data_IF_250640668456
#
_entry.id   IF_250640668456
#
_cell.length_a   1.000
_cell.length_b   1.000
_cell.length_c   1.000
_cell.angle_alpha   90.00
_cell.angle_beta   90.00
_cell.angle_gamma   90.00
#
_symmetry.space_group_name_H-M   'P 1'
#
loop_
_entity.id
_entity.type
_entity.pdbx_description
1 polymer ?
#
# COMPACT_ATOMS: atom_id res chain seq x y z
N UNK A 1 -4.37 25.58 -22.32
CA UNK A 1 -3.42 24.69 -21.80
C UNK A 1 -4.22 23.35 -21.64
N UNK A 2 -4.16 21.89 -22.40
CA UNK A 2 -4.56 21.09 -21.98
C UNK A 2 -4.32 20.21 -20.77
N UNK A 3 -5.18 20.22 -19.25
CA UNK A 3 -4.39 19.88 -18.38
C UNK A 3 -4.61 17.82 -18.48
N UNK A 4 -3.84 17.36 -17.81
CA UNK A 4 -3.17 16.03 -18.02
C UNK A 4 -4.20 15.33 -16.66
N UNK A 5 -3.70 14.04 -16.42
CA UNK A 5 -4.89 13.40 -16.02
C UNK A 5 -3.84 12.18 -14.91
N UNK A 6 -4.31 12.29 -13.48
CA UNK A 6 -3.29 11.30 -12.64
C UNK A 6 -4.12 10.06 -12.46
N UNK A 7 -3.71 8.64 -12.53
CA UNK A 7 -4.15 7.53 -11.83
C UNK A 7 -3.13 7.52 -10.76
N UNK A 8 -3.99 6.82 -10.08
CA UNK A 8 -3.98 6.26 -8.64
C UNK A 8 -3.61 5.09 -8.57
N UNK A 9 -2.96 4.19 -8.92
CA UNK A 9 -2.79 2.38 -9.39
C UNK A 9 -2.16 1.60 -8.64
N UNK A 10 -3.05 0.44 -7.82
CA UNK A 10 -2.58 -0.43 -6.93
C UNK A 10 -1.98 -1.31 -7.89
N UNK A 11 -0.36 -1.28 -7.88
CA UNK A 11 0.50 -2.38 -8.38
C UNK A 11 0.40 -4.13 -8.10
N UNK A 12 -0.31 -4.19 -6.54
CA UNK A 12 -0.37 -5.24 -6.01
C UNK A 12 0.38 -5.77 -4.92
N UNK A 13 0.33 -7.08 -4.45
CA UNK A 13 1.41 -7.19 -3.42
C UNK A 13 2.57 -7.67 -3.70
N UNK A 14 3.35 -8.57 -5.35
CA UNK A 14 4.54 -8.20 -5.83
C UNK A 14 4.17 -9.39 -6.97
N UNK A 15 3.24 -10.01 -6.73
CA UNK A 15 3.39 -10.91 -8.12
C UNK A 15 2.83 -10.01 -9.27
N UNK A 16 3.37 -10.54 -10.42
CA UNK A 16 2.27 -9.48 -11.81
C UNK A 16 1.18 -10.08 -12.10
N UNK A 17 0.97 -11.59 -11.65
CA UNK A 17 -0.48 -11.67 -12.05
C UNK A 17 -1.40 -11.29 -11.09
N UNK A 18 -1.21 -10.71 -9.88
CA UNK A 18 -2.13 -10.03 -9.03
C UNK A 18 -2.47 -8.31 -9.77
N UNK A 19 -1.61 -8.13 -10.77
CA UNK A 19 -2.03 -6.65 -11.16
C UNK A 19 -3.60 -6.84 -12.03
N UNK A 20 -4.33 -6.05 -11.51
CA UNK A 20 -5.86 -5.72 -12.14
C UNK A 20 -5.50 -5.20 -13.73
N UNK A 21 -6.71 -5.92 -14.43
CA UNK A 21 -6.90 -5.47 -15.77
C UNK A 21 -6.74 -4.05 -16.23
N UNK A 22 -7.34 -3.35 -15.44
CA UNK A 22 -7.48 -1.89 -15.28
C UNK A 22 -6.59 -1.26 -14.97
N UNK A 23 -5.33 -1.85 -14.27
CA UNK A 23 -4.34 -1.32 -13.91
C UNK A 23 -3.36 -1.34 -14.84
N UNK A 24 -3.48 -2.61 -15.55
CA UNK A 24 -2.89 -2.92 -16.81
C UNK A 24 -2.87 -1.76 -18.34
N UNK A 25 -4.45 -1.40 -18.34
CA UNK A 25 -5.06 -0.76 -19.30
C UNK A 25 -4.40 0.78 -19.01
N UNK A 26 -4.37 1.20 -18.02
CA UNK A 26 -4.13 2.44 -17.71
C UNK A 26 -2.86 2.73 -17.59
N UNK A 27 -1.73 1.77 -17.32
CA UNK A 27 -0.70 1.82 -17.71
C UNK A 27 -0.07 2.24 -19.20
N UNK A 28 -0.58 1.67 -19.80
CA UNK A 28 -0.06 0.92 -21.30
C UNK A 28 -0.84 2.90 -21.99
N UNK A 29 -1.29 3.79 -21.43
CA UNK A 29 -1.52 5.01 -21.73
C UNK A 29 -0.67 6.25 -20.88
N UNK A 30 0.20 5.59 -20.17
CA UNK A 30 0.55 6.54 -19.52
C UNK A 30 1.94 7.28 -20.32
N UNK A 31 1.81 8.65 -20.15
CA UNK A 31 3.30 9.54 -20.62
C UNK A 31 4.16 9.61 -19.25
N UNK A 32 3.78 9.69 -18.15
CA UNK A 32 4.38 9.70 -17.20
C UNK A 32 4.14 8.36 -15.92
N UNK A 33 5.23 7.76 -15.29
CA UNK A 33 5.11 6.81 -14.60
C UNK A 33 5.86 6.89 -13.22
N UNK A 34 4.91 7.53 -12.29
CA UNK A 34 5.80 7.32 -11.01
C UNK A 34 5.66 6.23 -10.19
N UNK A 35 6.67 5.41 -9.61
CA UNK A 35 6.69 4.43 -8.64
C UNK A 35 7.22 4.53 -7.47
N UNK A 36 7.07 3.82 -6.42
CA UNK A 36 8.07 3.61 -4.98
C UNK A 36 8.65 2.09 -5.36
N UNK A 37 9.27 2.12 -4.00
CA UNK A 37 10.08 0.94 -4.14
C UNK A 37 9.14 -0.47 -3.55
N UNK A 38 8.34 -0.45 -3.38
CA UNK A 38 6.97 -1.63 -3.14
C UNK A 38 6.77 -2.15 -4.18
N UNK A 39 6.38 -1.25 -5.86
CA UNK A 39 6.36 -2.23 -6.91
C UNK A 39 7.10 -3.06 -7.25
N UNK A 40 6.83 -4.39 -7.74
CA UNK A 40 7.30 -5.42 -7.71
C UNK A 40 8.09 -5.53 -9.36
N UNK A 41 9.14 -5.91 -9.38
CA UNK A 41 9.63 -5.85 -10.76
C UNK A 41 8.89 -6.28 -11.78
N UNK A 42 8.20 -7.31 -12.21
CA UNK A 42 7.36 -7.66 -12.96
C UNK A 42 6.46 -6.59 -13.54
N UNK A 43 5.56 -5.73 -13.04
CA UNK A 43 4.81 -4.83 -12.73
C UNK A 43 5.50 -3.60 -13.46
N UNK A 44 7.09 -3.54 -13.14
CA UNK A 44 7.88 -2.27 -13.72
C UNK A 44 7.74 -2.88 -14.98
N UNK A 45 8.11 -4.24 -15.44
CA UNK A 45 8.24 -4.48 -17.04
C UNK A 45 7.11 -4.26 -17.78
N UNK A 46 6.05 -3.85 -17.18
CA UNK A 46 4.59 -3.84 -17.81
C UNK A 46 5.12 -2.54 -18.68
N UNK A 47 5.75 -1.38 -17.39
CA UNK A 47 6.07 0.32 -17.99
C UNK A 47 6.21 0.21 -19.65
N UNK A 48 5.62 1.19 -20.51
CA UNK A 48 5.55 1.36 -21.28
C UNK A 48 7.32 1.74 -22.05
N UNK A 49 7.50 1.48 -23.07
CA UNK A 49 9.71 2.07 -23.04
C UNK A 49 9.09 3.86 -23.39
N UNK A 50 7.78 4.10 -24.05
CA UNK A 50 7.79 5.34 -24.29
C UNK A 50 7.34 6.42 -23.18
N UNK A 51 7.29 5.44 -22.24
CA UNK A 51 6.80 6.45 -21.07
C UNK A 51 8.11 6.64 -19.78
N UNK A 52 8.12 7.75 -19.35
CA UNK A 52 8.81 8.44 -18.99
C UNK A 52 8.80 7.76 -17.08
N UNK A 53 9.85 7.17 -16.64
CA UNK A 53 9.98 6.59 -15.37
C UNK A 53 10.47 7.23 -14.51
N UNK A 54 9.34 7.55 -13.12
CA UNK A 54 10.02 8.15 -12.04
C UNK A 54 10.15 7.30 -11.18
N UNK A 55 11.33 7.26 -10.45
CA UNK A 55 11.26 6.16 -9.49
C UNK A 55 11.51 7.32 -7.72
N UNK A 56 10.17 7.56 -7.72
CA UNK A 56 10.50 7.91 -5.74
C UNK A 56 10.80 7.50 -4.50
N UNK A 57 10.89 5.90 -5.01
CA UNK A 57 11.61 5.19 -3.82
C UNK A 57 13.20 5.19 -3.74
N UNK A 58 13.82 5.82 -4.72
CA UNK A 58 15.14 5.79 -4.66
C UNK A 58 15.76 6.87 -3.60
N UNK A 59 16.79 6.15 -2.82
CA UNK A 59 17.61 6.57 -1.98
C UNK A 59 18.85 7.12 -2.31
N UNK A 60 18.84 8.20 -3.40
CA UNK A 60 19.32 8.70 -3.33
C UNK A 60 20.32 9.98 -2.78
N UNK A 61 21.14 9.83 -1.93
CA UNK A 61 21.73 10.61 -0.96
C UNK A 61 20.86 10.40 0.31
N UNK A 62 21.05 9.07 1.03
CA UNK A 62 20.17 9.49 2.59
C UNK A 62 18.57 9.94 2.71
N UNK A 63 18.14 10.03 1.51
CA UNK A 63 16.35 10.98 1.65
C UNK A 63 15.47 10.42 0.68
N UNK A 64 14.99 9.66 1.63
CA UNK A 64 13.03 9.08 0.59
C UNK A 64 12.77 10.55 0.13
N UNK A 65 11.88 10.23 -1.14
CA UNK A 65 11.20 11.76 -1.35
C UNK A 65 10.24 12.05 -0.29
N UNK A 66 10.10 13.07 0.28
CA UNK A 66 8.91 13.37 1.08
C UNK A 66 7.72 13.51 0.31
N UNK A 67 6.68 13.29 1.41
CA UNK A 67 5.08 12.63 0.55
C UNK A 67 4.45 14.67 -0.18
N UNK A 68 5.25 15.73 0.35
CA UNK A 68 4.90 17.04 -0.12
C UNK A 68 5.36 16.44 -1.27
N UNK A 69 6.34 16.26 -1.53
CA UNK A 69 7.18 16.88 -2.75
C UNK A 69 6.76 15.72 -4.09
N UNK A 70 5.98 14.86 -3.54
CA UNK A 70 5.67 13.89 -4.59
C UNK A 70 4.15 14.30 -4.97
N UNK A 71 3.21 14.95 -3.86
CA UNK A 71 2.38 15.88 -4.03
C UNK A 71 2.24 16.65 -5.57
N UNK A 72 3.52 17.39 -5.15
CA UNK A 72 3.57 18.44 -5.91
C UNK A 72 3.88 18.01 -7.41
N UNK A 73 5.29 16.33 -7.74
CA UNK A 73 5.17 16.05 -8.93
C UNK A 73 4.25 15.60 -9.69
N UNK A 74 3.28 15.02 -8.80
CA UNK A 74 2.02 14.59 -9.38
C UNK A 74 1.02 15.95 -10.07
N UNK A 75 1.11 17.03 -9.17
CA UNK A 75 0.55 18.29 -9.77
C UNK A 75 0.91 18.77 -10.74
N UNK A 76 2.69 18.99 -10.83
CA UNK A 76 3.18 19.20 -11.65
C UNK A 76 3.28 18.84 -13.54
N UNK A 77 2.85 17.26 -13.52
CA UNK A 77 2.54 16.60 -14.25
C UNK A 77 2.19 16.49 -15.32
N UNK A 78 1.11 16.54 -14.47
CA UNK A 78 -0.60 16.89 -15.14
C UNK A 78 -1.10 18.48 -15.53
N UNK A 79 -0.55 19.62 -14.77
CA UNK A 79 -0.29 20.72 -15.37
C UNK A 79 0.22 20.96 -16.59
N UNK A 80 1.57 19.93 -16.43
CA UNK A 80 2.47 20.08 -17.97
C UNK A 80 1.38 19.41 -19.19
N UNK A 81 0.02 18.76 -18.73
CA UNK A 81 -1.10 17.98 -19.96
C UNK A 81 -0.28 16.39 -20.13
N UNK A 82 0.77 16.20 -19.36
CA UNK A 82 0.54 14.23 -19.00
C UNK A 82 -0.50 13.74 -18.55
N UNK A 83 -0.64 12.33 -19.42
CA UNK A 83 -1.29 11.07 -18.58
C UNK A 83 -0.28 10.91 -16.98
N UNK A 84 -0.44 10.60 -16.07
CA UNK A 84 0.25 10.56 -14.75
C UNK A 84 -0.11 9.43 -14.68
N UNK A 85 0.80 8.07 -14.42
CA UNK A 85 0.24 6.91 -13.58
C UNK A 85 1.76 6.65 -12.19
N UNK A 86 0.60 7.09 -10.86
CA UNK A 86 1.38 6.80 -9.33
C UNK A 86 1.04 5.49 -9.12
N UNK A 87 1.89 4.48 -9.80
CA UNK A 87 2.54 2.97 -8.93
C UNK A 87 2.78 3.56 -8.07
N UNK A 88 1.35 2.20 -6.90
CA UNK A 88 1.86 2.09 -5.60
C UNK A 88 1.84 0.68 -5.22
N UNK A 89 2.65 0.34 -3.86
CA UNK A 89 2.77 -1.20 -3.89
C UNK A 89 1.26 -1.51 -3.02
N UNK A 90 0.61 -2.58 -3.26
CA UNK A 90 -0.71 -3.16 -2.39
C UNK A 90 -1.52 -1.94 -3.53
N UNK A 91 -2.74 -1.46 -2.33
CA UNK A 91 -3.56 -0.42 -2.89
C UNK A 91 -3.20 0.86 -2.61
N UNK A 92 -3.53 1.73 -3.01
CA UNK A 92 -3.29 3.00 -3.23
C UNK A 92 -3.99 3.72 -1.81
N UNK A 93 -4.84 2.84 -1.34
CA UNK A 93 -5.68 3.56 0.14
C UNK A 93 -5.54 2.92 1.50
N UNK A 94 -5.09 1.58 1.48
CA UNK A 94 -4.56 0.43 2.37
C UNK A 94 -3.39 1.10 2.95
N UNK A 95 -3.10 2.33 4.11
CA UNK A 95 -1.94 2.42 4.24
C UNK A 95 -0.80 3.16 3.29
N UNK A 96 -1.33 3.48 2.19
CA UNK A 96 -0.75 3.97 0.96
C UNK A 96 -0.55 5.59 0.73
N UNK A 97 -1.45 5.86 1.85
CA UNK A 97 -1.18 7.55 1.89
C UNK A 97 -1.94 8.29 0.55
N UNK A 98 -2.63 7.63 -0.17
CA UNK A 98 -3.17 8.24 -1.60
C UNK A 98 -4.55 9.31 -1.32
N UNK A 99 -4.94 8.83 -0.58
CA UNK A 99 -5.90 10.06 -0.09
C UNK A 99 -4.87 11.34 0.09
N UNK A 100 -3.61 11.75 0.93
CA UNK A 100 -2.95 12.61 0.63
C UNK A 100 -2.17 13.51 -0.54
N UNK A 101 -2.04 12.55 -1.39
CA UNK A 101 -1.66 12.54 -2.98
C UNK A 101 -3.13 13.27 -3.64
N UNK A 102 -3.97 13.04 -3.67
CA UNK A 102 -5.43 13.13 -4.36
C UNK A 102 -5.92 14.61 -3.87
N UNK A 103 -5.75 14.92 -2.65
CA UNK A 103 -6.54 16.43 -1.62
C UNK A 103 -5.76 17.39 -2.65
N UNK A 104 -4.25 17.31 -2.81
CA UNK A 104 -3.68 18.29 -3.12
C UNK A 104 -4.61 18.44 -5.11
N UNK A 105 -4.15 17.35 -5.55
CA UNK A 105 -4.88 17.26 -7.00
C UNK A 105 -6.36 18.12 -6.74
N UNK A 106 -6.95 17.91 -6.15
CA UNK A 106 -8.27 17.96 -6.36
C UNK A 106 -8.46 19.61 -6.14
N UNK A 107 -7.57 20.14 -4.99
CA UNK A 107 -7.65 21.31 -4.54
C UNK A 107 -6.98 22.57 -5.61
N UNK A 108 -6.48 21.92 -6.99
CA UNK A 108 -5.74 22.25 -8.18
C UNK A 108 -7.10 22.02 -9.20
N UNK A 109 -7.99 21.37 -9.20
CA UNK A 109 -8.86 20.55 -9.85
C UNK A 109 -8.36 19.55 -11.48
N UNK A 110 -7.18 18.93 -10.53
CA UNK A 110 -6.63 17.45 -11.59
C UNK A 110 -7.25 16.91 -11.68
N UNK A 111 -8.05 16.33 -13.00
CA UNK A 111 -9.03 15.29 -13.32
C UNK A 111 -7.63 13.88 -13.03
N UNK A 112 -8.61 12.99 -11.62
CA UNK A 112 -7.61 11.90 -11.21
C UNK A 112 -8.74 10.80 -10.94
N UNK A 113 -8.06 9.53 -10.80
CA UNK A 113 -8.86 8.27 -10.92
C UNK A 113 -8.09 7.24 -9.85
N UNK A 114 -8.63 6.69 -9.24
CA UNK A 114 -8.15 5.32 -8.59
C UNK A 114 -8.37 4.19 -9.16
N UNK A 115 -7.54 3.27 -9.41
CA UNK A 115 -7.47 2.50 -9.70
C UNK A 115 -6.93 1.16 -8.56
N UNK A 116 -8.18 0.49 -7.79
CA UNK A 116 -7.68 -0.55 -6.53
C UNK A 116 -7.01 -1.58 -7.05
N UNK A 117 -6.01 -2.03 -5.92
CA UNK A 117 -5.09 -3.09 -6.08
C UNK A 117 -5.30 -4.03 -5.32
N UNK A 118 -5.11 -5.47 -5.54
CA UNK A 118 -4.63 -6.51 -4.27
C UNK A 118 -4.00 -6.37 -3.42
N UNK A 119 -4.58 -6.31 -2.20
CA UNK A 119 -3.46 -5.85 -0.42
C UNK A 119 -3.22 -6.72 -0.08
N UNK A 120 -1.90 -6.41 0.43
CA UNK A 120 -1.39 -7.57 1.42
C UNK A 120 -1.72 -8.06 2.33
N UNK A 121 -2.78 -7.52 3.39
CA UNK A 121 -3.21 -8.16 4.49
C UNK A 121 -3.89 -9.44 4.05
N UNK A 122 -4.58 -9.51 2.77
CA UNK A 122 -5.52 -10.23 1.60
C UNK A 122 -4.60 -11.60 1.30
N UNK A 123 -3.52 -11.52 0.37
CA UNK A 123 -2.65 -11.83 -0.59
C UNK A 123 -1.69 -13.02 0.37
N UNK A 124 -1.27 -11.89 0.89
CA UNK A 124 -0.04 -12.83 1.63
C UNK A 124 -0.87 -14.04 2.74
N UNK A 125 -1.62 -13.78 3.47
CA UNK A 125 -2.40 -15.00 3.79
C UNK A 125 -2.87 -15.66 2.92
N UNK A 126 -3.45 -15.65 1.68
CA UNK A 126 -3.79 -16.38 0.88
C UNK A 126 -2.92 -17.45 0.12
N UNK A 127 -1.66 -16.70 -0.10
CA UNK A 127 -0.78 -17.54 -0.66
C UNK A 127 0.54 -18.38 0.81
N UNK A 128 -0.45 -18.50 1.58
CA UNK A 128 0.20 -19.42 2.53
C UNK A 128 -0.73 -20.21 3.38
N UNK A 129 -1.90 -20.18 2.74
CA UNK A 129 -3.05 -20.96 3.07
C UNK A 129 -3.99 -20.70 3.90
N UNK A 130 -3.74 -19.27 4.55
CA UNK A 130 -4.31 -18.72 5.31
C UNK A 130 -5.96 -17.99 5.38
N UNK A 131 -6.98 -18.45 5.32
CA UNK A 131 -7.98 -17.11 4.90
C UNK A 131 -8.19 -16.11 6.30
N UNK A 132 -8.42 -15.29 5.74
CA UNK A 132 -8.51 -14.10 6.78
C UNK A 132 -9.87 -14.04 7.42
N UNK A 133 -10.75 -14.55 7.45
CA UNK A 133 -11.86 -15.13 7.75
C UNK A 133 -12.66 -15.99 7.69
N UNK A 134 -13.57 -17.19 8.31
CA UNK A 134 -13.69 -18.14 7.91
C UNK A 134 -15.03 -18.40 9.15
N UNK A 135 -15.89 -19.07 8.58
CA UNK A 135 -17.55 -18.93 9.07
C UNK A 135 -17.24 -19.43 10.57
N UNK A 136 -16.45 -20.38 10.71
CA UNK A 136 -16.40 -21.12 12.29
C UNK A 136 -15.33 -20.40 13.18
N UNK A 137 -14.42 -19.55 12.55
CA UNK A 137 -13.47 -19.11 13.83
C UNK A 137 -13.81 -17.53 13.59
N UNK A 138 -13.78 -16.93 12.75
CA UNK A 138 -14.10 -15.22 12.56
C UNK A 138 -14.63 -15.12 11.69
N UNK A 139 -15.85 -13.91 11.85
CA UNK A 139 -16.24 -12.73 11.34
C UNK A 139 -15.73 -11.64 10.60
N UNK A 140 -14.98 -11.03 11.34
CA UNK A 140 -14.39 -9.71 11.30
C UNK A 140 -12.62 -9.76 10.74
N UNK A 141 -11.90 -9.06 10.31
CA UNK A 141 -10.80 -8.65 9.67
C UNK A 141 -10.68 -7.40 10.40
N UNK A 142 -9.37 -6.96 11.10
CA UNK A 142 -8.91 -5.88 11.17
C UNK A 142 -7.76 -5.96 10.59
N UNK A 143 -7.34 -4.44 10.13
CA UNK A 143 -6.00 -4.04 9.15
C UNK A 143 -5.74 -2.71 9.72
N UNK A 144 -4.52 -2.89 10.63
CA UNK A 144 -3.78 -1.98 11.70
C UNK A 144 -2.28 -1.66 11.11
N UNK A 145 -2.24 -0.61 11.37
CA UNK A 145 -0.39 -0.46 11.18
C UNK A 145 0.03 -0.35 12.60
N UNK A 146 1.34 -1.44 12.55
CA UNK A 146 2.01 -1.41 13.64
C UNK A 146 3.50 0.04 13.30
N UNK A 147 3.33 0.85 12.25
CA UNK A 147 3.87 2.12 12.41
C UNK A 147 4.03 3.13 13.28
N UNK A 148 4.64 3.54 14.66
CA UNK A 148 4.49 4.63 15.12
C UNK A 148 5.10 5.95 14.90
N UNK A 149 4.49 6.73 14.91
CA UNK A 149 5.28 8.32 15.04
C UNK A 149 6.24 8.24 15.71
N UNK A 150 7.49 8.83 15.40
CA UNK A 150 8.92 9.14 16.04
C UNK A 150 8.16 10.48 17.42
N UNK A 151 8.80 9.56 18.54
CA UNK A 151 8.32 10.35 19.80
C UNK A 151 6.61 10.50 20.26
N UNK A 152 5.89 9.94 19.49
CA UNK A 152 4.40 9.04 19.75
C UNK A 152 4.48 7.90 20.70
N UNK A 153 3.30 7.83 21.49
CA UNK A 153 2.80 6.46 21.88
C UNK A 153 2.48 5.65 20.77
N UNK A 154 2.44 4.66 21.22
CA UNK A 154 1.38 3.77 20.08
C UNK A 154 -0.42 4.02 20.28
N UNK A 155 -1.33 4.19 19.03
CA UNK A 155 -2.28 5.25 19.17
C UNK A 155 -3.09 3.59 18.74
N UNK A 156 -2.78 2.40 19.70
CA UNK A 156 -4.04 1.10 19.47
C UNK A 156 -4.36 1.05 20.21
N UNK A 157 -5.61 0.65 20.27
CA UNK A 157 -6.31 0.12 21.78
C UNK A 157 -6.66 -0.96 21.33
N UNK A 158 -5.57 -2.04 22.34
CA UNK A 158 -5.61 -3.55 21.98
C UNK A 158 -6.52 -3.97 23.04
N UNK A 159 -7.11 -3.46 23.51
CA UNK A 159 -8.25 -4.11 24.62
C UNK A 159 -9.54 -4.27 23.19
N UNK A 160 -9.49 -3.10 22.52
CA UNK A 160 -11.21 -3.24 21.54
C UNK A 160 -10.50 -4.08 20.43
N UNK A 161 -9.05 -4.49 20.12
CA UNK A 161 -8.86 -5.72 19.47
C UNK A 161 -9.61 -6.69 19.91
N UNK A 162 -8.85 -6.99 20.86
CA UNK A 162 -9.04 -8.48 21.77
C UNK A 162 -10.48 -8.79 21.84
N UNK A 163 -11.36 -7.49 22.42
CA UNK A 163 -12.88 -7.94 22.44
C UNK A 163 -13.71 -8.19 21.14
N UNK A 164 -12.87 -7.40 19.73
CA UNK A 164 -13.84 -7.66 18.76
C UNK A 164 -13.70 -9.19 18.16
N UNK A 165 -12.70 -10.13 18.57
CA UNK A 165 -12.47 -11.17 18.27
C UNK A 165 -12.57 -11.79 16.58
N UNK A 166 -11.57 -10.69 16.07
CA UNK A 166 -11.49 -11.33 14.63
C UNK A 166 -9.89 -11.32 14.52
N UNK A 167 -9.69 -11.84 12.89
CA UNK A 167 -8.70 -11.64 12.66
C UNK A 167 -8.01 -10.16 12.81
N UNK A 168 -6.62 -9.96 13.15
CA UNK A 168 -6.12 -8.96 13.10
C UNK A 168 -4.87 -9.05 12.62
N UNK A 169 -4.19 -8.25 11.39
CA UNK A 169 -3.42 -8.43 10.05
C UNK A 169 -2.67 -6.68 10.55
N UNK A 170 -1.55 -7.39 10.89
CA UNK A 170 -0.91 -5.77 11.21
C UNK A 170 0.34 -5.40 10.20
N UNK A 171 0.21 -4.13 9.36
CA UNK A 171 1.16 -4.15 8.11
C UNK A 171 2.03 -3.04 9.07
N UNK A 172 3.55 -2.92 8.29
CA UNK A 172 4.42 -2.14 8.98
C UNK A 172 5.17 -2.85 10.71
N UNK A 173 4.75 -3.88 10.96
CA UNK A 173 5.04 -4.14 12.32
C UNK A 173 6.14 -5.23 12.59
N UNK A 174 7.06 -5.59 11.87
CA UNK A 174 7.84 -6.17 12.37
C UNK A 174 9.17 -5.59 13.30
N UNK A 175 9.41 -4.17 13.01
CA UNK A 175 10.32 -3.70 14.16
C UNK A 175 9.48 -3.47 15.67
N UNK A 176 7.75 -3.40 15.74
CA UNK A 176 6.65 -3.14 16.60
C UNK A 176 6.18 -4.82 17.53
N UNK A 177 6.82 -5.61 16.27
CA UNK A 177 5.92 -6.51 16.81
C UNK A 177 6.24 -6.88 18.49
N UNK A 178 7.39 -6.92 19.01
CA UNK A 178 7.31 -7.60 21.03
C UNK A 178 6.42 -6.19 21.34
N UNK A 179 6.10 -4.73 21.11
CA UNK A 179 5.41 -4.26 21.77
C UNK A 179 3.55 -4.50 21.04
N UNK A 180 3.33 -5.30 20.32
CA UNK A 180 2.08 -5.52 19.92
C UNK A 180 1.90 -6.74 20.71
N UNK A 181 2.72 -7.40 20.58
CA UNK A 181 2.71 -8.58 21.52
C UNK A 181 2.01 -8.57 22.60
N UNK A 182 2.71 -8.24 23.61
CA UNK A 182 2.75 -7.51 24.85
C UNK A 182 1.26 -6.66 25.28
N UNK A 183 0.91 -5.56 24.35
CA UNK A 183 -0.29 -4.68 24.05
C UNK A 183 -1.30 -5.97 24.22
N UNK A 184 -0.96 -6.78 23.26
CA UNK A 184 -2.40 -8.17 23.07
C UNK A 184 -2.62 -8.91 24.42
N UNK A 185 -1.54 -9.04 24.75
CA UNK A 185 -1.33 -10.05 25.69
C UNK A 185 -2.24 -9.69 26.93
N UNK A 186 -1.45 -8.35 27.34
CA UNK A 186 -1.73 -7.40 28.55
C UNK A 186 -3.22 -6.84 27.89
N UNK A 187 -4.02 -6.79 27.41
CA UNK A 187 -5.20 -6.56 27.15
C UNK A 187 -6.08 -7.75 27.14
N UNK A 188 -5.73 -9.10 27.43
CA UNK A 188 -6.27 -10.43 27.27
C UNK A 188 -6.37 -11.70 26.75
N UNK A 189 -5.39 -11.10 25.58
CA UNK A 189 -5.53 -12.19 24.47
C UNK A 189 -4.37 -13.41 25.25
N UNK A 190 -5.22 -14.82 24.46
CA UNK A 190 -4.46 -15.50 24.96
C UNK A 190 -3.17 -15.95 24.53
N UNK A 191 -1.67 -16.09 25.44
CA UNK A 191 -0.86 -16.44 24.90
C UNK A 191 -0.42 -17.41 24.24
N UNK A 192 -1.21 -18.48 24.00
CA UNK A 192 -1.09 -19.03 22.82
C UNK A 192 -2.28 -19.11 21.54
N UNK A 193 -2.63 -17.68 21.21
CA UNK A 193 -3.04 -17.34 20.14
C UNK A 193 -2.66 -18.02 18.67
N UNK A 194 -2.49 -18.46 17.68
CA UNK A 194 -1.85 -18.90 16.77
C UNK A 194 -2.04 -17.58 15.71
N UNK A 195 -0.51 -17.04 15.93
CA UNK A 195 0.02 -16.29 15.09
C UNK A 195 1.15 -16.60 13.67
N UNK A 196 1.09 -16.04 12.70
CA UNK A 196 2.28 -15.81 11.33
C UNK A 196 2.53 -14.47 11.32
N UNK A 197 3.85 -14.77 10.49
CA UNK A 197 4.64 -13.49 9.92
C UNK A 197 5.11 -14.00 8.27
N UNK A 198 4.57 -13.15 7.75
CA UNK A 198 4.51 -13.44 6.18
C UNK A 198 5.55 -12.19 5.93
N UNK A 199 6.45 -12.52 5.11
CA UNK A 199 7.31 -12.20 4.37
C UNK A 199 7.14 -11.94 2.90
N UNK A 200 7.75 -10.94 1.73
CA UNK A 200 7.91 -10.95 0.57
C UNK A 200 6.87 -12.06 0.09
N UNK A 201 5.40 -11.85 0.45
CA UNK A 201 4.63 -12.40 0.03
C UNK A 201 4.23 -12.39 -1.27
N UNK A 202 3.38 -13.33 -2.02
CA UNK A 202 3.28 -13.46 -3.51
C UNK A 202 4.56 -13.57 -4.23
N UNK A 203 5.59 -13.05 -3.69
CA UNK A 203 6.66 -13.58 -4.49
C UNK A 203 7.49 -14.60 -4.58
N UNK A 204 8.66 -14.88 -5.30
CA UNK A 204 9.39 -16.40 -5.13
C UNK A 204 10.52 -16.03 -3.98
N UNK A 205 10.68 -15.23 -3.10
CA UNK A 205 10.78 -15.31 -2.23
C UNK A 205 10.27 -14.99 -0.91
N UNK A 206 9.48 -15.50 -0.64
CA UNK A 206 7.82 -15.57 0.30
C UNK A 206 8.95 -16.96 0.81
#
# INVERSE_FOLDING_TARGET
>A
MNTGKVWLVGAGPGDAGLFTRKGYEVLQQADVVVYDSLVGDGVLAMIPENARKINAGKRSSHHTMPQWKMNELLLEEAQKGNRVVRLKGGDPFLFGRGGEELELLAGHQIPFEVVPGITSPLAFPAYNGIPVTHRDYTSSLHIITGHKREGQAYDINFRALVETEGTLVFLMGVASLPDICRGLTDAGMDPQMPAAVLQKGTTAGQ
#
